data_IF_334759695832
#
_entry.id   IF_334759695832
#
_cell.length_a   1.000
_cell.length_b   1.000
_cell.length_c   1.000
_cell.angle_alpha   90.00
_cell.angle_beta   90.00
_cell.angle_gamma   90.00
#
_symmetry.space_group_name_H-M   'P 1'
#
loop_
_entity.id
_entity.type
_entity.pdbx_description
1 polymer ?
#
# COMPACT_ATOMS: atom_id res chain seq x y z
N UNK A 1 -13.55 -9.59 3.94
CA UNK A 1 -14.36 -8.42 3.71
C UNK A 1 -14.48 -8.59 2.41
N UNK A 2 -15.28 -8.11 1.84
CA UNK A 2 -15.56 -8.99 0.39
C UNK A 2 -16.15 -7.06 0.05
N UNK A 3 -15.41 -6.84 -0.73
CA UNK A 3 -15.49 -5.32 -1.11
C UNK A 3 -16.05 -5.30 -2.44
N UNK A 4 -17.08 -4.68 -3.12
CA UNK A 4 -17.88 -4.69 -4.47
C UNK A 4 -17.75 -3.41 -5.24
N UNK A 5 -17.19 -2.42 -4.42
CA UNK A 5 -16.83 -1.30 -5.41
C UNK A 5 -15.90 -0.74 -5.16
N UNK A 6 -15.29 -0.16 -5.79
CA UNK A 6 -14.04 1.10 -5.86
C UNK A 6 -13.90 2.08 -4.63
N UNK A 7 -15.40 2.43 -4.48
CA UNK A 7 -15.69 3.19 -3.39
C UNK A 7 -15.55 2.50 -1.98
N UNK A 8 -15.85 0.96 -2.00
CA UNK A 8 -15.83 0.31 -0.91
C UNK A 8 -14.61 0.19 -0.54
N UNK A 9 -13.72 0.25 -1.23
CA UNK A 9 -12.55 -0.03 -1.02
C UNK A 9 -11.55 1.45 -0.41
N UNK A 10 -12.29 1.96 -0.80
CA UNK A 10 -11.20 3.98 -0.74
C UNK A 10 -12.04 3.94 0.76
N UNK A 11 -13.36 3.86 1.05
CA UNK A 11 -13.94 3.95 2.03
C UNK A 11 -13.36 2.82 3.06
N UNK A 12 -12.93 1.73 2.89
CA UNK A 12 -12.22 0.97 3.84
C UNK A 12 -10.81 1.22 4.30
N UNK A 13 -9.75 1.88 3.60
CA UNK A 13 -8.54 2.26 3.40
C UNK A 13 -8.76 3.78 4.01
N UNK A 14 -9.87 4.78 3.87
CA UNK A 14 -9.67 5.79 5.47
C UNK A 14 -10.11 5.49 6.48
N UNK A 15 -10.79 4.28 6.83
CA UNK A 15 -10.86 3.61 8.48
C UNK A 15 -9.33 3.75 8.90
N UNK A 16 -8.94 2.79 7.70
CA UNK A 16 -7.62 1.19 8.13
C UNK A 16 -6.18 2.76 8.31
N UNK A 17 -6.16 4.07 7.83
CA UNK A 17 -5.12 4.85 7.25
C UNK A 17 -5.53 5.43 8.73
N UNK A 18 -7.11 6.08 9.14
CA UNK A 18 -7.14 6.70 10.49
C UNK A 18 -6.73 6.04 11.75
N UNK A 19 -6.69 4.72 11.68
CA UNK A 19 -6.52 3.67 12.72
C UNK A 19 -5.42 3.45 13.11
N UNK A 20 -4.51 3.39 11.47
CA UNK A 20 -2.90 3.43 11.87
C UNK A 20 -2.49 4.69 12.38
N UNK A 21 -2.69 5.79 11.54
CA UNK A 21 -2.37 7.14 12.55
C UNK A 21 -2.57 7.07 13.93
N UNK A 22 -3.73 6.83 14.48
CA UNK A 22 -3.99 6.81 16.01
C UNK A 22 -3.50 6.05 16.56
N UNK A 23 -3.00 5.28 16.30
CA UNK A 23 -2.10 4.31 17.10
C UNK A 23 -0.58 4.52 17.18
N UNK A 24 0.16 5.26 16.11
CA UNK A 24 0.95 5.80 16.50
C UNK A 24 1.49 6.76 16.55
N UNK A 25 0.55 7.79 16.14
CA UNK A 25 0.96 9.45 16.57
C UNK A 25 1.56 9.82 17.51
N UNK A 26 0.86 9.46 18.46
CA UNK A 26 1.04 9.97 20.51
C UNK A 26 2.14 9.24 21.16
N UNK A 27 3.13 7.61 20.08
CA UNK A 27 3.74 7.02 20.88
C UNK A 27 5.18 7.98 21.73
N UNK A 28 6.04 7.58 22.74
CA UNK A 28 6.89 8.50 22.95
C UNK A 28 8.43 7.97 22.17
N UNK A 29 9.31 8.36 22.24
CA UNK A 29 10.39 8.23 21.89
C UNK A 29 10.80 6.89 22.29
N UNK A 30 10.61 6.33 23.70
CA UNK A 30 11.48 5.03 24.30
C UNK A 30 10.11 3.66 23.29
N UNK A 31 9.00 4.52 23.34
CA UNK A 31 7.89 3.74 22.86
C UNK A 31 8.41 2.92 21.41
N UNK A 32 9.06 4.49 20.31
CA UNK A 32 9.19 3.66 18.89
C UNK A 32 10.51 3.50 19.12
N UNK A 33 11.39 3.04 20.03
CA UNK A 33 12.32 1.91 20.24
C UNK A 33 12.15 0.90 20.12
N UNK A 34 10.83 0.18 20.64
CA UNK A 34 10.19 -1.06 21.00
C UNK A 34 10.70 -1.54 19.93
N UNK A 35 11.28 -2.92 20.28
CA UNK A 35 11.27 -3.92 19.07
C UNK A 35 10.12 -4.85 19.01
N UNK A 36 10.14 -5.60 17.33
CA UNK A 36 8.74 -6.41 16.93
C UNK A 36 8.95 -7.52 17.73
N UNK A 37 8.21 -8.27 16.97
CA UNK A 37 8.43 -9.63 17.83
C UNK A 37 9.60 -10.75 17.17
N UNK A 38 10.00 -10.81 16.14
CA UNK A 38 11.20 -11.15 15.93
C UNK A 38 12.33 -10.05 16.09
N UNK A 39 12.22 -9.30 16.78
CA UNK A 39 13.66 -8.53 16.92
C UNK A 39 14.49 -7.18 16.17
N UNK A 40 13.90 -7.71 14.77
CA UNK A 40 14.87 -7.05 13.36
C UNK A 40 14.32 -5.80 13.35
N UNK A 41 13.31 -5.16 13.57
CA UNK A 41 12.54 -4.12 13.10
C UNK A 41 12.38 -3.33 14.73
N UNK A 42 12.61 -1.79 14.73
CA UNK A 42 11.44 -1.36 16.37
C UNK A 42 10.19 -0.89 15.39
N UNK A 43 9.23 -0.28 16.33
CA UNK A 43 8.31 0.35 15.72
C UNK A 43 8.31 1.28 15.07
N UNK A 44 9.32 2.39 15.07
CA UNK A 44 9.70 3.65 14.44
C UNK A 44 9.72 2.89 12.75
N UNK A 45 10.97 1.86 13.02
CA UNK A 45 11.00 0.80 11.50
C UNK A 45 9.92 0.36 10.96
N UNK A 46 9.06 -0.12 11.35
CA UNK A 46 7.83 -0.41 10.90
C UNK A 46 6.79 0.75 10.13
N UNK A 47 6.83 1.90 11.15
CA UNK A 47 6.09 2.86 10.59
C UNK A 47 6.96 3.40 9.36
N UNK A 48 8.25 3.24 9.46
CA UNK A 48 9.23 3.71 8.19
C UNK A 48 8.73 3.06 6.51
N UNK A 49 8.75 1.61 7.15
CA UNK A 49 8.40 0.59 6.41
C UNK A 49 7.28 0.97 5.59
N UNK A 50 6.03 1.03 6.13
CA UNK A 50 4.79 1.33 5.98
C UNK A 50 4.81 2.67 4.95
N UNK A 51 5.85 3.45 5.22
CA UNK A 51 5.76 4.85 4.20
C UNK A 51 6.05 4.78 2.85
N UNK A 52 7.56 3.89 3.13
CA UNK A 52 8.46 2.99 1.52
C UNK A 52 7.02 2.62 0.94
N UNK A 53 6.64 1.62 1.46
CA UNK A 53 5.68 0.89 0.60
C UNK A 53 4.51 1.72 0.05
N UNK A 54 3.82 2.28 0.82
CA UNK A 54 2.53 2.79 0.28
C UNK A 54 3.10 3.97 -0.77
N UNK A 55 4.37 4.76 -0.97
CA UNK A 55 4.66 5.23 -1.79
C UNK A 55 4.79 4.59 -2.78
N UNK A 56 5.96 3.55 -2.74
CA UNK A 56 5.97 2.86 -3.53
C UNK A 56 4.23 1.89 -4.63
N UNK A 57 3.49 1.95 -3.84
CA UNK A 57 2.23 1.01 -4.63
C UNK A 57 1.67 2.30 -5.20
N UNK A 58 1.55 3.59 -4.53
CA UNK A 58 0.57 4.24 -5.18
C UNK A 58 1.50 5.43 -6.46
N UNK A 59 2.96 5.09 -6.65
CA UNK A 59 3.29 5.09 -7.78
C UNK A 59 3.00 4.39 -8.83
N UNK A 60 3.09 2.86 -8.52
CA UNK A 60 2.95 1.34 -9.78
C UNK A 60 1.52 1.63 -10.17
N UNK A 61 0.34 2.09 -9.16
CA UNK A 61 -0.81 2.67 -9.65
C UNK A 61 -1.33 3.15 -9.89
N UNK A 62 -0.81 4.79 -10.16
CA UNK A 62 -0.51 6.15 -10.69
C UNK A 62 0.14 5.48 -12.46
N UNK A 63 1.04 4.76 -12.29
CA UNK A 63 1.53 4.31 -13.58
C UNK A 63 0.26 3.62 -14.27
N UNK A 64 0.39 2.63 -13.59
CA UNK A 64 -0.69 1.05 -14.53
C UNK A 64 -2.11 1.84 -14.77
N UNK A 65 -2.44 2.32 -14.07
CA UNK A 65 -3.73 3.27 -14.56
C UNK A 65 -3.66 4.29 -15.42
N UNK A 66 -2.82 5.10 -15.94
CA UNK A 66 -2.39 5.63 -17.00
C UNK A 66 -1.97 5.00 -18.08
N UNK A 67 -1.56 4.11 -18.18
CA UNK A 67 -1.32 3.30 -19.05
C UNK A 67 -2.61 2.31 -19.77
N UNK A 68 -3.72 1.84 -18.83
CA UNK A 68 -4.71 1.42 -19.23
C UNK A 68 -5.70 2.29 -19.57
N UNK A 69 -5.52 3.26 -19.14
CA UNK A 69 -6.15 4.51 -19.40
C UNK A 69 -6.29 5.03 -20.82
N UNK A 70 -4.63 5.46 -21.26
CA UNK A 70 -4.48 5.02 -22.78
C UNK A 70 -4.74 3.99 -24.05
N UNK A 71 -5.05 3.09 -23.32
CA UNK A 71 -5.43 1.83 -23.93
C UNK A 71 -6.70 1.88 -24.08
N UNK A 72 -7.69 2.72 -23.67
CA UNK A 72 -8.94 2.35 -23.56
C UNK A 72 -9.68 1.49 -22.57
N UNK A 73 -9.11 1.28 -21.63
CA UNK A 73 -9.56 -0.06 -21.00
C UNK A 73 -10.45 0.68 -19.72
N UNK A 74 -11.92 1.03 -20.10
CA UNK A 74 -12.63 1.61 -19.06
C UNK A 74 -13.40 0.48 -18.22
N UNK A 75 -13.98 0.92 -17.03
CA UNK A 75 -14.71 0.48 -16.05
C UNK A 75 -15.58 0.99 -15.38
N UNK A 76 -16.41 -0.21 -14.75
CA UNK A 76 -17.58 0.69 -14.36
C UNK A 76 -17.64 0.94 -12.33
N UNK A 77 -16.53 1.14 -12.27
CA UNK A 77 -16.46 0.64 -10.93
C UNK A 77 -16.53 -0.60 -10.06
N UNK A 78 -16.70 -1.38 -10.44
CA UNK A 78 -16.71 -2.82 -9.65
C UNK A 78 -14.79 -3.17 -9.22
N UNK A 79 -15.01 -3.77 -8.53
CA UNK A 79 -13.43 -4.52 -7.72
C UNK A 79 -14.27 -6.00 -8.92
N UNK A 80 -12.77 -5.39 -9.56
CA UNK A 80 -12.27 -6.85 -10.10
C UNK A 80 -11.09 -7.32 -9.75
N UNK A 81 -10.16 -8.07 -8.94
CA UNK A 81 -8.76 -8.37 -9.25
C UNK A 81 -8.77 -9.44 -10.05
N UNK A 82 -7.39 -9.30 -10.70
CA UNK A 82 -7.07 -10.30 -11.30
C UNK A 82 -7.13 -12.07 -10.71
N UNK A 83 -6.92 -12.61 -11.72
CA UNK A 83 -6.39 -14.25 -10.64
C UNK A 83 -5.11 -14.50 -10.60
N UNK A 84 -4.34 -13.62 -11.23
CA UNK A 84 -2.99 -14.11 -10.57
C UNK A 84 -2.76 -12.88 -9.57
N UNK A 85 -3.04 -11.73 -8.78
CA UNK A 85 -3.44 -11.04 -8.12
C UNK A 85 -4.06 -12.02 -6.94
N UNK A 86 -5.28 -12.63 -6.87
CA UNK A 86 -5.69 -13.34 -5.41
C UNK A 86 -4.84 -14.45 -5.82
N UNK A 87 -4.03 -15.40 -6.10
CA UNK A 87 -3.27 -16.47 -6.01
C UNK A 87 -1.81 -15.63 -5.19
N UNK A 88 -1.62 -14.57 -5.59
CA UNK A 88 -0.61 -13.94 -4.92
C UNK A 88 -1.00 -13.40 -3.89
N UNK A 89 -1.90 -12.94 -3.43
CA UNK A 89 -2.45 -12.55 -2.07
C UNK A 89 -2.77 -13.97 -1.46
N UNK A 90 -3.06 -14.78 -1.88
CA UNK A 90 -3.43 -16.36 -0.82
C UNK A 90 -2.05 -16.78 -0.41
N UNK A 91 -0.71 -17.00 -1.68
CA UNK A 91 0.53 -16.83 -1.03
C UNK A 91 0.78 -16.12 0.19
N UNK A 92 0.89 -14.63 -0.40
CA UNK A 92 1.31 -13.75 0.59
C UNK A 92 0.61 -14.16 2.10
N UNK A 93 -0.70 -14.63 2.26
CA UNK A 93 -1.13 -14.93 3.62
C UNK A 93 -0.56 -16.12 4.08
N UNK A 94 0.48 -17.01 3.52
CA UNK A 94 0.38 -18.00 4.05
C UNK A 94 1.95 -18.47 4.24
N UNK A 95 2.88 -17.25 4.11
CA UNK A 95 4.18 -17.26 4.30
C UNK A 95 4.51 -15.96 4.69
N UNK A 96 6.00 -15.49 5.29
CA UNK A 96 6.79 -14.33 5.60
C UNK A 96 7.72 -14.40 4.79
N UNK A 97 7.62 -13.04 4.02
CA UNK A 97 8.75 -12.58 3.25
C UNK A 97 9.32 -11.60 3.88
N UNK A 98 10.67 -11.54 3.32
CA UNK A 98 11.57 -10.88 3.90
C UNK A 98 11.48 -9.64 2.66
N UNK A 99 11.53 -8.31 3.25
CA UNK A 99 11.79 -7.10 2.39
C UNK A 99 13.01 -7.18 2.04
N UNK A 100 13.62 -6.61 0.26
CA UNK A 100 14.42 -6.40 -0.37
C UNK A 100 14.99 -5.25 0.45
N UNK A 101 16.66 -5.16 0.48
CA UNK A 101 17.41 -3.74 0.83
C UNK A 101 16.83 -2.65 0.10
N UNK A 102 15.99 -2.67 -0.85
CA UNK A 102 15.39 -1.11 -1.31
C UNK A 102 14.32 -0.97 -0.74
N UNK A 103 13.56 -1.73 -0.31
CA UNK A 103 12.21 -1.15 0.97
C UNK A 103 12.38 -1.98 2.24
N UNK A 104 13.51 -1.80 2.49
CA UNK A 104 14.05 -2.16 4.08
C UNK A 104 13.79 -1.02 5.11
N UNK A 105 13.34 -0.59 5.80
CA UNK A 105 13.59 0.61 6.73
C UNK A 105 14.58 0.73 7.42
N UNK A 106 15.60 1.79 7.11
CA UNK A 106 16.98 2.12 8.22
C UNK A 106 16.64 3.04 9.42
N UNK A 107 15.42 3.22 10.21
CA UNK A 107 15.23 3.62 11.00
C UNK A 107 16.13 5.08 11.22
N UNK A 108 16.19 5.77 9.69
CA UNK A 108 16.13 7.21 10.25
C UNK A 108 15.64 8.04 9.98
N UNK A 109 14.31 7.72 9.99
CA UNK A 109 13.33 8.50 10.08
C UNK A 109 12.45 8.54 11.42
N UNK A 110 12.26 9.56 11.71
CA UNK A 110 10.89 9.62 12.67
C UNK A 110 9.59 9.29 12.38
N UNK A 111 8.80 8.50 13.77
CA UNK A 111 7.23 8.60 13.38
C UNK A 111 7.03 9.88 12.72
N UNK A 112 7.22 10.76 13.17
CA UNK A 112 6.19 11.78 12.71
C UNK A 112 6.84 12.14 11.06
N UNK A 113 7.91 12.07 10.98
CA UNK A 113 8.21 11.91 9.34
C UNK A 113 7.93 10.92 8.33
N UNK A 114 8.19 10.21 8.97
CA UNK A 114 7.20 8.95 8.12
C UNK A 114 5.88 9.20 8.32
N UNK A 115 4.86 9.36 9.42
CA UNK A 115 3.59 9.48 8.76
C UNK A 115 2.95 11.03 8.09
N UNK A 116 4.05 12.23 8.25
CA UNK A 116 3.65 13.48 6.82
C UNK A 116 3.92 12.66 6.03
N UNK A 117 4.81 11.59 5.26
CA UNK A 117 5.08 10.91 4.14
C UNK A 117 3.91 9.86 3.97
N UNK A 118 3.03 9.73 4.65
CA UNK A 118 1.77 8.59 4.73
C UNK A 118 0.85 9.28 4.35
N UNK A 119 1.14 10.70 4.91
CA UNK A 119 -0.28 11.13 4.79
C UNK A 119 -0.39 11.91 3.61
N UNK A 120 0.97 12.33 2.92
CA UNK A 120 1.16 12.95 1.48
C UNK A 120 0.84 12.19 0.20
N UNK A 121 1.29 10.75 1.35
CA UNK A 121 1.20 9.52 0.12
C UNK A 121 -0.37 9.44 -0.11
N UNK A 122 -1.33 8.90 0.91
CA UNK A 122 -2.36 9.18 0.97
C UNK A 122 -3.41 9.86 0.30
N UNK A 123 -2.83 11.25 0.22
CA UNK A 123 -3.97 12.31 -0.60
C UNK A 123 -3.41 11.95 -1.78
N UNK A 124 -2.44 11.71 -2.10
CA UNK A 124 -1.95 11.29 -4.06
C UNK A 124 -2.61 10.12 -4.28
N UNK A 125 -3.41 9.08 -3.46
CA UNK A 125 -3.82 7.64 -3.76
C UNK A 125 -5.28 8.20 -4.21
N UNK A 126 -5.83 9.12 -3.02
CA UNK A 126 -7.02 9.85 -3.33
C UNK A 126 -7.59 10.75 -4.43
N UNK A 127 -6.61 11.19 -5.04
CA UNK A 127 -6.76 12.12 -6.05
C UNK A 127 -6.44 11.26 -7.41
N UNK A 128 -5.80 10.11 -7.33
CA UNK A 128 -6.54 8.93 -8.16
C UNK A 128 -7.76 8.29 -8.02
N UNK A 129 -8.75 8.23 -7.27
CA UNK A 129 -9.75 7.59 -6.94
C UNK A 129 -10.67 8.20 -8.20
N UNK A 130 -11.31 8.80 -8.97
CA UNK A 130 -11.85 8.64 -10.30
C UNK A 130 -11.38 7.75 -11.30
N UNK A 131 -10.20 7.91 -11.31
CA UNK A 131 -8.97 6.88 -12.29
C UNK A 131 -9.55 5.30 -12.14
N UNK A 132 -9.44 5.05 -10.31
CA UNK A 132 -9.70 3.82 -10.32
C UNK A 132 -11.42 3.37 -10.90
N UNK A 133 -12.23 4.25 -10.70
CA UNK A 133 -13.43 4.67 -10.58
C UNK A 133 -14.08 4.07 -12.24
N UNK A 134 -13.19 4.69 -12.78
CA UNK A 134 -13.33 4.90 -14.52
C UNK A 134 -12.72 3.87 -15.10
N UNK A 135 -11.30 3.35 -14.71
CA UNK A 135 -10.67 2.71 -15.36
C UNK A 135 -9.96 1.14 -14.71
N UNK A 136 -10.11 0.38 -15.88
CA UNK A 136 -10.10 -1.68 -15.66
C UNK A 136 -8.32 -1.54 -15.73
N UNK A 137 -7.88 -1.69 -14.00
CA UNK A 137 -6.24 -1.90 -14.48
C UNK A 137 -5.91 -3.42 -14.31
N UNK A 138 -6.97 -4.21 -14.82
CA UNK A 138 -6.72 -5.56 -14.76
C UNK A 138 -5.72 -6.27 -15.70
N UNK A 139 -5.77 -5.59 -16.83
CA UNK A 139 -4.39 -6.29 -18.05
C UNK A 139 -3.28 -5.41 -18.08
N UNK A 140 -3.12 -4.63 -16.99
CA UNK A 140 -2.16 -3.63 -16.53
C UNK A 140 -0.99 -3.98 -15.35
N UNK A 141 0.33 -4.99 -15.96
CA UNK A 141 1.10 -5.70 -14.52
C UNK A 141 2.51 -4.87 -14.25
N UNK A 142 3.26 -4.64 -13.21
CA UNK A 142 3.63 -4.41 -12.87
C UNK A 142 5.04 -6.08 -12.32
N UNK A 143 6.27 -6.18 -12.65
CA UNK A 143 6.95 -7.06 -12.47
C UNK A 143 7.34 -6.63 -11.01
N UNK A 144 6.63 -7.79 -9.85
CA UNK A 144 7.05 -8.08 -8.34
C UNK A 144 8.10 -9.02 -8.52
N UNK A 145 9.19 -8.42 -7.29
CA UNK A 145 10.42 -9.42 -7.22
C UNK A 145 9.97 -11.04 -7.12
N UNK A 146 9.18 -11.35 -6.07
CA UNK A 146 8.68 -12.90 -5.83
C UNK A 146 7.24 -13.48 -6.69
N UNK A 147 6.47 -12.24 -7.03
CA UNK A 147 5.63 -13.20 -7.69
C UNK A 147 5.43 -12.69 -9.46
N UNK A 148 6.37 -12.20 -9.91
CA UNK A 148 6.39 -11.55 -11.34
C UNK A 148 5.63 -10.73 -11.62
N UNK A 149 5.09 -11.08 -13.12
CA UNK A 149 4.31 -9.90 -13.14
C UNK A 149 2.60 -9.44 -12.73
N UNK A 150 2.63 -8.64 -12.15
CA UNK A 150 0.94 -8.76 -10.97
C UNK A 150 0.32 -7.48 -11.55
#
# INVERSE_FOLDING_TARGET
>A
MEYKTISDVFAANDKIHKNFVDTVKDLSDEQAQLPSENGKWTVQMLVEHVAIVHQGITRISAKLLSKAEAAGAGSDGSVNPSGTFLKAAATARAQKFEAPDAIAPTGSKTIAESLASIESTFNDLNALRTKFEDVDGTGAAFPHPVFGDM
#
